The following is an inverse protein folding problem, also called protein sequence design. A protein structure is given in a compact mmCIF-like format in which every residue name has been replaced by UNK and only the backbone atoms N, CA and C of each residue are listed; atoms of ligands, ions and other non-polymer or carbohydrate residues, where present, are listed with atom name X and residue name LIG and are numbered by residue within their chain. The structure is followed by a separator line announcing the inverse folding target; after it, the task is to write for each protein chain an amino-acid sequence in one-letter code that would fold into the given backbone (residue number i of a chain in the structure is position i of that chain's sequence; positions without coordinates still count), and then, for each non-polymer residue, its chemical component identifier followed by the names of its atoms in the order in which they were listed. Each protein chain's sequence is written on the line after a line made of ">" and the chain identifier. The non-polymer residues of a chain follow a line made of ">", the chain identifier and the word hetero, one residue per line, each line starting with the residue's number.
data_IF_839357001018
#
_entry.id   IF_839357001018
#
_cell.length_a   1.000
_cell.length_b   1.000
_cell.length_c   1.000
_cell.angle_alpha   90.00
_cell.angle_beta   90.00
_cell.angle_gamma   90.00
#
_symmetry.space_group_name_H-M   'P 1'
#
loop_
_entity.id
_entity.type
_entity.pdbx_description
1 polymer ?
#
# COMPACT_ATOMS: atom_id res chain seq x y z
N UNK A 1 1.47 9.26 -18.83
CA UNK A 1 2.25 8.20 -19.49
C UNK A 1 2.08 7.39 -19.08
N UNK A 2 1.65 6.21 -19.14
CA UNK A 2 1.48 4.52 -18.71
C UNK A 2 3.02 3.95 -18.94
N UNK A 3 3.73 3.55 -18.13
CA UNK A 3 5.09 3.12 -18.25
C UNK A 3 4.85 1.59 -18.67
N UNK A 4 5.72 1.67 -19.90
CA UNK A 4 5.37 0.46 -20.38
C UNK A 4 6.53 -1.00 -19.55
N UNK A 5 6.12 -1.84 -19.27
CA UNK A 5 6.47 -2.94 -18.57
C UNK A 5 7.35 -3.63 -19.45
N UNK A 6 8.69 -3.66 -18.71
CA UNK A 6 9.71 -5.13 -19.58
C UNK A 6 9.39 -6.28 -18.94
N UNK A 7 8.96 -7.19 -20.16
CA UNK A 7 9.20 -8.55 -19.50
C UNK A 7 10.21 -9.25 -20.42
N UNK A 8 11.22 -10.32 -19.72
CA UNK A 8 11.50 -10.82 -20.05
C UNK A 8 11.11 -12.45 -20.05
N UNK A 9 11.07 -13.02 -21.19
CA UNK A 9 10.71 -14.04 -21.70
C UNK A 9 12.33 -15.00 -21.95
N UNK A 10 12.38 -16.15 -21.51
CA UNK A 10 13.13 -17.49 -21.60
C UNK A 10 12.15 -18.38 -22.13
N UNK A 11 12.43 -18.82 -23.22
CA UNK A 11 12.57 -19.90 -24.52
C UNK A 11 12.84 -20.34 -25.40
N UNK A 12 12.67 -21.74 -25.81
CA UNK A 12 13.30 -22.21 -27.06
C UNK A 12 13.28 -21.05 -28.31
N UNK A 13 14.28 -21.34 -29.27
CA UNK A 13 14.17 -20.33 -30.66
C UNK A 13 12.83 -20.68 -31.47
N UNK A 14 12.23 -22.00 -30.99
CA UNK A 14 10.94 -22.44 -31.84
C UNK A 14 10.07 -22.57 -31.29
N UNK A 15 9.98 -21.70 -29.87
CA UNK A 15 9.12 -22.22 -28.90
C UNK A 15 7.69 -21.79 -29.66
N UNK A 16 6.46 -23.10 -29.06
CA UNK A 16 5.36 -22.30 -29.66
C UNK A 16 4.86 -21.28 -28.03
N UNK A 17 5.33 -21.04 -27.30
CA UNK A 17 4.79 -19.64 -26.05
C UNK A 17 5.35 -18.07 -26.55
N UNK A 18 5.92 -18.65 -27.61
CA UNK A 18 6.13 -17.26 -28.74
C UNK A 18 4.62 -16.46 -29.17
N UNK A 19 3.67 -17.51 -29.55
CA UNK A 19 2.47 -16.94 -29.94
C UNK A 19 1.63 -15.81 -28.76
N UNK A 20 2.09 -15.59 -27.60
CA UNK A 20 1.68 -15.02 -26.72
C UNK A 20 2.60 -13.55 -26.80
N UNK A 21 3.78 -13.13 -27.32
CA UNK A 21 4.33 -11.93 -27.56
C UNK A 21 3.45 -10.62 -28.35
N UNK A 22 2.77 -11.30 -29.39
CA UNK A 22 1.97 -10.29 -29.77
C UNK A 22 0.29 -9.73 -28.85
N UNK A 23 0.05 -10.23 -28.45
CA UNK A 23 -0.89 -9.72 -27.26
C UNK A 23 -0.23 -9.44 -26.06
N UNK A 24 0.96 -9.74 -25.54
CA UNK A 24 1.58 -8.75 -24.20
C UNK A 24 1.65 -7.41 -24.66
N UNK A 25 2.44 -7.34 -26.02
CA UNK A 25 2.93 -6.22 -26.85
C UNK A 25 1.50 -4.95 -27.02
N UNK A 26 0.08 -5.60 -27.23
CA UNK A 26 -0.52 -5.04 -27.62
C UNK A 26 -1.21 -4.62 -26.13
N UNK A 27 -1.02 -4.83 -25.00
CA UNK A 27 -1.38 -4.99 -23.57
C UNK A 27 -0.46 -4.24 -23.10
N UNK A 28 0.85 -2.91 -23.74
CA UNK A 28 1.57 -2.11 -23.29
C UNK A 28 2.79 -3.24 -22.41
N UNK A 29 3.01 -4.49 -22.83
CA UNK A 29 4.12 -5.27 -22.09
C UNK A 29 5.39 -5.17 -23.34
N UNK A 30 6.69 -4.63 -22.94
CA UNK A 30 7.32 -4.71 -24.19
C UNK A 30 8.28 -6.29 -23.56
N UNK A 31 8.49 -7.36 -24.74
CA UNK A 31 8.51 -8.47 -24.42
C UNK A 31 9.98 -8.70 -25.17
N UNK A 32 11.23 -9.24 -24.35
CA UNK A 32 12.18 -9.49 -25.44
C UNK A 32 12.22 -10.62 -24.56
N UNK A 33 13.20 -11.61 -25.96
CA UNK A 33 12.93 -13.23 -25.78
C UNK A 33 14.47 -13.63 -25.57
N UNK A 34 14.47 -14.20 -24.78
CA UNK A 34 16.08 -14.98 -25.06
C UNK A 34 15.92 -16.63 -24.93
N UNK A 35 16.98 -17.21 -25.25
CA UNK A 35 17.03 -18.52 -25.54
C UNK A 35 17.82 -19.52 -24.72
N UNK A 36 18.96 -18.91 -23.97
CA UNK A 36 19.24 -20.12 -23.28
C UNK A 36 19.51 -19.21 -22.18
N UNK A 37 19.62 -20.13 -20.84
CA UNK A 37 19.90 -19.25 -19.43
C UNK A 37 20.78 -18.64 -19.08
N UNK A 38 22.29 -18.68 -20.20
CA UNK A 38 23.20 -17.64 -19.27
C UNK A 38 22.94 -16.34 -20.40
N UNK A 39 22.36 -16.12 -21.33
CA UNK A 39 21.81 -14.96 -22.10
C UNK A 39 20.82 -14.51 -21.37
N UNK A 40 19.46 -15.60 -20.77
CA UNK A 40 18.73 -14.90 -19.44
C UNK A 40 19.35 -14.51 -18.34
N UNK A 41 20.14 -14.46 -17.84
CA UNK A 41 21.10 -14.35 -16.65
C UNK A 41 22.09 -13.04 -17.00
N UNK A 42 22.11 -12.75 -18.21
CA UNK A 42 22.89 -11.64 -18.39
C UNK A 42 22.10 -10.44 -19.11
N UNK A 43 21.12 -10.72 -19.41
CA UNK A 43 20.44 -9.81 -20.01
C UNK A 43 18.99 -9.09 -18.53
N UNK A 44 19.72 -10.19 -17.69
CA UNK A 44 18.58 -9.33 -16.42
C UNK A 44 19.44 -8.69 -15.81
N UNK A 45 21.32 -8.72 -16.06
CA UNK A 45 21.73 -7.74 -15.18
C UNK A 45 21.87 -6.49 -16.09
N UNK A 46 22.06 -6.63 -17.30
CA UNK A 46 22.01 -5.20 -17.66
C UNK A 46 20.97 -4.68 -17.96
N UNK A 47 19.87 -5.39 -17.84
CA UNK A 47 18.33 -4.70 -18.09
C UNK A 47 17.38 -4.69 -16.80
N UNK A 48 16.87 -3.74 -16.61
CA UNK A 48 15.76 -3.68 -15.82
C UNK A 48 14.14 -4.68 -16.62
N UNK A 49 13.83 -5.12 -15.62
CA UNK A 49 13.15 -6.64 -15.43
C UNK A 49 11.71 -6.52 -14.70
N UNK A 50 10.64 -6.10 -15.31
CA UNK A 50 9.28 -6.06 -14.43
C UNK A 50 9.10 -7.39 -13.89
N UNK A 51 9.18 -8.35 -15.14
CA UNK A 51 8.30 -9.51 -15.16
C UNK A 51 9.12 -10.52 -15.93
N UNK A 52 9.59 -12.27 -15.33
CA UNK A 52 9.96 -12.72 -15.88
C UNK A 52 8.93 -13.91 -16.51
N UNK A 53 8.79 -14.36 -18.37
CA UNK A 53 7.84 -15.62 -18.19
C UNK A 53 9.50 -16.77 -18.58
N UNK A 54 8.82 -17.56 -18.14
CA UNK A 54 10.13 -18.72 -18.17
C UNK A 54 9.70 -20.35 -18.98
N UNK A 55 9.56 -20.57 -19.93
CA UNK A 55 9.27 -21.33 -20.36
C UNK A 55 9.73 -23.33 -20.56
N UNK A 56 8.77 -24.06 -20.33
CA UNK A 56 9.47 -25.39 -20.10
C UNK A 56 9.97 -26.08 -21.11
N UNK A 57 10.12 -25.48 -22.46
CA UNK A 57 11.11 -25.62 -23.62
C UNK A 57 12.15 -25.65 -23.54
N UNK A 58 12.48 -25.47 -22.72
CA UNK A 58 14.28 -24.70 -22.24
C UNK A 58 15.12 -25.27 -21.65
N UNK A 59 15.47 -26.16 -21.99
CA UNK A 59 16.67 -27.30 -20.88
C UNK A 59 16.94 -26.40 -19.50
N UNK A 60 16.95 -26.97 -18.29
CA UNK A 60 17.35 -26.38 -17.10
C UNK A 60 16.47 -24.70 -17.12
N UNK A 61 15.24 -25.11 -17.24
CA UNK A 61 14.27 -23.90 -17.19
C UNK A 61 14.10 -23.85 -15.31
N UNK A 62 13.82 -25.28 -14.91
CA UNK A 62 13.70 -25.30 -12.94
C UNK A 62 15.32 -24.82 -12.21
N UNK A 63 16.47 -24.78 -12.54
CA UNK A 63 17.06 -24.22 -12.29
C UNK A 63 17.14 -22.38 -12.31
N UNK A 64 16.89 -22.06 -13.82
CA UNK A 64 16.38 -20.43 -13.80
C UNK A 64 15.72 -20.17 -12.50
N UNK A 65 14.60 -20.66 -12.82
CA UNK A 65 13.78 -20.13 -11.57
C UNK A 65 14.30 -19.96 -10.20
N UNK A 66 15.06 -20.81 -9.46
CA UNK A 66 15.58 -21.14 -8.38
C UNK A 66 16.51 -19.36 -8.28
N UNK A 67 17.11 -19.41 -9.41
CA UNK A 67 18.46 -18.76 -9.62
C UNK A 67 17.78 -17.20 -9.60
N UNK A 68 16.69 -16.71 -9.77
CA UNK A 68 16.01 -15.73 -10.36
C UNK A 68 15.38 -15.29 -8.97
N UNK A 69 15.26 -15.97 -8.21
CA UNK A 69 14.53 -16.07 -6.44
C UNK A 69 15.26 -15.94 -5.32
N UNK A 70 16.84 -16.59 -6.12
CA UNK A 70 17.52 -16.32 -4.86
C UNK A 70 18.28 -15.18 -4.85
N UNK A 71 18.84 -14.73 -6.15
CA UNK A 71 19.48 -13.56 -6.31
C UNK A 71 18.87 -12.25 -5.35
N UNK A 72 18.95 -11.35 -4.71
CA UNK A 72 18.75 -10.22 -3.74
C UNK A 72 18.14 -9.23 -5.31
N UNK A 73 18.75 -9.19 -6.65
CA UNK A 73 18.92 -7.99 -8.00
C UNK A 73 17.32 -8.25 -8.34
N UNK A 74 16.73 -9.77 -8.31
CA UNK A 74 15.94 -10.13 -9.11
C UNK A 74 14.29 -10.62 -7.95
N UNK A 75 15.20 -10.81 -6.47
CA UNK A 75 13.99 -10.98 -5.51
C UNK A 75 13.19 -9.61 -5.60
N UNK A 76 11.82 -9.89 -5.80
CA UNK A 76 10.43 -9.68 -6.11
C UNK A 76 10.19 -9.47 -7.59
N UNK A 77 10.65 -9.77 -8.35
CA UNK A 77 10.42 -9.80 -9.67
C UNK A 77 9.21 -10.53 -9.70
N UNK A 78 7.85 -10.58 -10.80
CA UNK A 78 6.85 -11.07 -10.58
C UNK A 78 7.54 -13.05 -11.95
N UNK A 79 7.55 -13.71 -11.23
CA UNK A 79 7.62 -14.88 -12.10
C UNK A 79 6.86 -15.54 -12.55
N UNK A 80 6.61 -16.02 -13.97
CA UNK A 80 5.25 -17.07 -14.20
C UNK A 80 5.94 -17.89 -15.29
N UNK A 81 5.41 -19.43 -14.77
CA UNK A 81 5.49 -20.30 -15.96
C UNK A 81 4.65 -20.46 -16.88
N UNK A 82 5.51 -20.87 -18.61
CA UNK A 82 4.45 -21.36 -19.13
C UNK A 82 4.82 -22.92 -19.64
N UNK A 83 4.13 -23.55 -18.79
CA UNK A 83 4.44 -24.96 -19.35
C UNK A 83 4.00 -26.37 -20.13
N UNK A 84 4.45 -26.75 -21.17
CA UNK A 84 3.62 -27.33 -21.99
C UNK A 84 3.02 -28.73 -21.46
N UNK A 85 1.79 -29.16 -22.04
CA UNK A 85 0.57 -29.95 -21.45
C UNK A 85 1.16 -31.24 -20.93
N UNK A 86 2.55 -32.17 -21.13
CA UNK A 86 3.27 -33.10 -20.59
C UNK A 86 3.09 -32.57 -18.88
N UNK A 87 3.12 -31.56 -18.48
CA UNK A 87 3.19 -30.96 -17.05
C UNK A 87 2.24 -31.52 -16.49
N UNK A 88 0.81 -31.21 -16.76
CA UNK A 88 -0.88 -31.22 -16.54
C UNK A 88 -0.68 -32.29 -15.02
N UNK A 89 0.13 -33.83 -15.53
CA UNK A 89 0.18 -35.14 -14.24
C UNK A 89 1.63 -34.66 -13.40
N UNK A 90 2.22 -33.97 -13.50
CA UNK A 90 3.47 -33.24 -13.02
C UNK A 90 3.17 -32.44 -12.43
N UNK A 91 2.09 -31.74 -11.84
CA UNK A 91 2.43 -30.51 -10.98
C UNK A 91 3.16 -30.19 -9.29
N UNK A 92 2.93 -31.73 -9.11
CA UNK A 92 4.18 -32.38 -7.79
C UNK A 92 5.30 -32.04 -8.03
N UNK A 93 5.85 -32.21 -8.78
CA UNK A 93 7.31 -31.17 -9.04
C UNK A 93 7.38 -30.01 -9.08
N UNK A 94 6.65 -29.36 -9.34
CA UNK A 94 6.75 -27.73 -9.36
C UNK A 94 6.80 -27.19 -7.86
N UNK A 95 6.28 -28.14 -7.14
CA UNK A 95 5.98 -27.99 -5.15
C UNK A 95 7.50 -27.25 -4.54
N UNK A 96 8.08 -27.74 -5.53
CA UNK A 96 10.14 -27.21 -4.72
C UNK A 96 10.51 -26.04 -5.94
N UNK A 97 9.70 -25.25 -6.58
CA UNK A 97 10.39 -24.15 -7.38
C UNK A 97 9.43 -23.47 -6.57
N UNK A 98 10.30 -21.94 -7.02
CA UNK A 98 10.19 -20.58 -6.78
C UNK A 98 9.66 -20.12 -7.59
N UNK A 99 8.24 -19.76 -7.89
CA UNK A 99 7.90 -19.13 -8.63
C UNK A 99 6.09 -18.41 -8.61
N UNK A 100 5.56 -17.22 -9.16
CA UNK A 100 4.58 -16.75 -8.59
C UNK A 100 3.32 -17.52 -8.64
N UNK A 101 3.07 -17.92 -10.11
CA UNK A 101 2.24 -18.27 -10.79
C UNK A 101 2.60 -19.08 -12.03
N UNK A 102 1.69 -20.36 -12.80
CA UNK A 102 2.01 -20.88 -13.82
C UNK A 102 0.41 -20.94 -14.77
N UNK A 103 0.80 -21.06 -15.84
CA UNK A 103 -0.06 -21.82 -17.42
C UNK A 103 0.12 -22.97 -17.62
N UNK A 104 -0.21 -23.92 -17.75
CA UNK A 104 -0.30 -24.83 -18.73
C UNK A 104 -0.91 -24.47 -20.44
N UNK A 105 -0.33 -24.40 -20.77
CA UNK A 105 -0.54 -24.69 -22.36
C UNK A 105 -1.35 -25.46 -23.05
N UNK A 106 -2.33 -25.94 -23.38
CA UNK A 106 -3.43 -26.89 -24.11
C UNK A 106 -3.66 -26.87 -25.56
N UNK A 107 -2.32 -25.97 -26.13
CA UNK A 107 -2.93 -26.09 -27.53
C UNK A 107 -3.85 -24.76 -27.71
N UNK A 108 -4.27 -24.20 -26.59
CA UNK A 108 -5.41 -23.09 -27.24
C UNK A 108 -5.13 -21.37 -26.75
N UNK A 109 -5.05 -20.20 -27.10
CA UNK A 109 -4.36 -19.19 -27.32
C UNK A 109 -5.19 -18.73 -25.39
N UNK A 110 -4.12 -18.92 -24.55
CA UNK A 110 -4.23 -18.22 -22.91
C UNK A 110 -3.86 -16.82 -23.20
N UNK A 111 -3.47 -16.28 -24.14
CA UNK A 111 -3.28 -14.97 -23.72
C UNK A 111 -3.79 -13.66 -22.52
N UNK A 112 -5.31 -13.95 -23.15
CA UNK A 112 -6.06 -12.79 -22.03
C UNK A 112 -6.14 -13.91 -20.63
N UNK A 113 -5.63 -15.18 -20.56
CA UNK A 113 -5.35 -15.52 -18.86
C UNK A 113 -4.16 -15.29 -18.59
N UNK A 114 -2.82 -15.32 -19.21
CA UNK A 114 -1.94 -14.74 -18.86
C UNK A 114 -1.55 -13.83 -18.14
N UNK A 115 -2.98 -12.29 -19.24
CA UNK A 115 -2.46 -11.19 -18.86
C UNK A 115 -3.24 -10.83 -17.87
N UNK A 116 -4.22 -11.68 -17.14
CA UNK A 116 -4.90 -11.29 -16.27
C UNK A 116 -4.28 -11.87 -14.86
N UNK A 117 -3.59 -12.62 -15.02
CA UNK A 117 -2.80 -13.29 -13.92
C UNK A 117 -1.59 -12.25 -13.34
N UNK A 118 -0.92 -11.97 -15.00
CA UNK A 118 0.09 -10.79 -14.82
C UNK A 118 -0.55 -9.52 -13.86
N UNK A 119 -1.46 -9.18 -14.34
CA UNK A 119 -2.37 -8.10 -13.98
C UNK A 119 -2.44 -8.16 -12.52
N UNK A 120 -3.18 -9.00 -12.16
CA UNK A 120 -3.15 -9.55 -10.98
C UNK A 120 -2.19 -9.34 -9.56
N UNK A 121 -0.64 -10.22 -10.43
CA UNK A 121 0.27 -10.61 -9.30
C UNK A 121 0.10 -9.26 -9.72
N UNK A 122 0.85 -8.03 -10.47
CA UNK A 122 1.14 -7.03 -10.60
C UNK A 122 0.63 -6.00 -9.19
N UNK A 123 -0.66 -5.87 -9.71
CA UNK A 123 -1.49 -5.03 -8.41
C UNK A 123 -1.38 -5.43 -6.49
N UNK A 124 -1.04 -7.02 -7.08
CA UNK A 124 -0.74 -7.01 -5.20
C UNK A 124 0.56 -6.84 -5.00
N UNK A 125 1.65 -7.12 -5.66
CA UNK A 125 2.87 -6.28 -5.42
C UNK A 125 2.96 -5.34 -5.15
N UNK A 126 2.73 -4.47 -6.13
CA UNK A 126 2.28 -2.82 -5.76
C UNK A 126 1.18 -2.42 -4.38
N UNK A 127 0.74 -3.32 -4.45
CA UNK A 127 -0.02 -3.12 -2.62
C UNK A 127 0.82 -3.27 -1.69
N UNK A 128 1.33 -4.43 -1.66
CA UNK A 128 2.18 -4.81 -0.79
C UNK A 128 3.50 -3.94 -0.04
N UNK A 129 4.41 -3.71 -1.70
CA UNK A 129 5.31 -2.85 -1.62
C UNK A 129 5.28 -1.41 -1.41
N UNK A 130 3.66 -1.25 -1.47
CA UNK A 130 3.27 0.68 -1.04
C UNK A 130 2.60 0.31 0.42
N UNK A 131 2.53 -0.79 1.12
CA UNK A 131 1.66 -0.63 2.37
C UNK A 131 2.71 -0.26 3.41
N UNK A 132 2.35 0.21 4.43
CA UNK A 132 3.10 0.81 5.47
C UNK A 132 3.30 -0.45 6.26
N UNK A 133 4.78 -0.69 6.99
CA UNK A 133 5.08 -1.97 7.23
C UNK A 133 5.01 -2.78 8.53
N UNK A 134 4.41 -1.18 9.49
CA UNK A 134 3.67 -1.43 10.78
C UNK A 134 2.43 -1.81 10.54
N UNK A 135 1.25 -1.24 10.18
CA UNK A 135 0.42 -1.39 10.15
C UNK A 135 -0.85 -1.89 8.91
N UNK A 136 0.14 -2.42 7.93
CA UNK A 136 0.00 -3.19 6.57
C UNK A 136 -0.96 -2.10 5.69
N UNK A 137 -1.46 -1.03 5.99
CA UNK A 137 -2.93 -0.09 5.35
C UNK A 137 -1.90 0.85 4.09
N UNK A 138 -2.72 1.32 3.24
CA UNK A 138 -2.03 1.71 1.62
C UNK A 138 -0.64 2.62 2.17
N UNK A 139 0.33 3.01 1.78
CA UNK A 139 0.96 4.18 2.28
C UNK A 139 0.95 5.13 0.94
N UNK A 140 2.24 6.02 0.86
CA UNK A 140 2.23 7.33 0.44
C UNK A 140 1.66 7.27 -1.12
N UNK A 141 2.36 6.03 -2.05
CA UNK A 141 1.94 5.75 -3.35
C UNK A 141 0.39 5.88 -3.28
N UNK A 142 -0.02 4.63 -3.22
CA UNK A 142 -1.53 4.32 -3.30
C UNK A 142 -2.52 5.08 -2.69
N UNK A 143 -2.22 6.17 -1.29
CA UNK A 143 -2.56 7.47 -0.75
C UNK A 143 -2.61 8.57 -2.34
N UNK A 144 -1.51 9.05 -2.77
CA UNK A 144 -1.84 10.09 -3.75
C UNK A 144 -2.77 9.13 -4.76
N UNK A 145 -2.48 7.78 -5.80
CA UNK A 145 -3.25 7.29 -6.53
C UNK A 145 -4.82 7.46 -6.05
N UNK A 146 -5.44 7.15 -4.86
CA UNK A 146 -6.53 7.21 -4.43
C UNK A 146 -7.42 8.93 -4.05
N UNK A 147 -6.47 9.74 -4.14
CA UNK A 147 -6.52 11.10 -4.21
C UNK A 147 -6.93 11.49 -5.49
N UNK A 148 -6.08 11.27 -6.28
CA UNK A 148 -6.19 11.78 -7.60
C UNK A 148 -7.23 11.21 -8.70
N UNK A 149 -7.87 9.63 -8.16
CA UNK A 149 -9.09 8.93 -8.89
C UNK A 149 -9.89 9.63 -8.36
N UNK A 150 -10.15 10.58 -6.42
CA UNK A 150 -11.16 10.89 -6.66
C UNK A 150 -11.46 12.19 -6.96
N UNK A 151 -10.57 13.03 -7.26
CA UNK A 151 -10.23 14.26 -8.04
C UNK A 151 -11.25 14.15 -9.74
N UNK A 152 -10.76 13.38 -9.82
CA UNK A 152 -10.82 13.07 -11.25
C UNK A 152 -12.05 12.46 -11.62
N UNK A 153 -13.13 11.92 -10.22
CA UNK A 153 -14.57 11.41 -10.47
C UNK A 153 -15.26 12.69 -9.98
N UNK A 154 -17.00 12.50 -10.88
CA UNK A 154 -17.40 13.24 -10.36
C UNK A 154 -18.75 13.16 -9.02
N UNK A 155 -18.44 12.36 -8.86
CA UNK A 155 -19.06 11.72 -7.43
C UNK A 155 -17.72 12.06 -6.29
N UNK A 156 -19.25 12.99 -5.34
CA UNK A 156 -18.83 13.21 -4.11
C UNK A 156 -17.71 12.39 -2.78
N UNK A 157 -16.85 13.33 -2.32
CA UNK A 157 -15.83 12.70 -1.10
C UNK A 157 -15.63 13.46 -0.30
N UNK A 158 -15.19 12.71 0.87
CA UNK A 158 -14.52 13.95 2.15
C UNK A 158 -13.00 13.14 2.03
N UNK A 159 -12.37 13.90 2.13
CA UNK A 159 -10.58 13.22 1.97
C UNK A 159 -10.47 13.60 3.95
N UNK A 160 -10.13 13.43 5.01
CA UNK A 160 -9.75 13.77 6.48
C UNK A 160 -8.49 13.25 6.54
N UNK A 161 -7.79 13.54 6.64
CA UNK A 161 -6.43 13.69 7.42
C UNK A 161 -6.43 13.56 8.89
N UNK A 162 -5.79 12.58 9.63
CA UNK A 162 -4.96 12.01 11.12
C UNK A 162 -4.38 12.38 10.96
N UNK A 163 -3.74 12.64 12.43
CA UNK A 163 -2.58 12.92 13.35
C UNK A 163 -2.50 12.95 14.78
N UNK A 164 -1.83 11.53 15.20
CA UNK A 164 -1.60 11.64 16.78
C UNK A 164 -1.09 13.13 17.51
N UNK A 165 -1.54 13.61 18.30
CA UNK A 165 -1.14 14.65 18.91
C UNK A 165 -0.59 14.60 20.52
N UNK A 166 0.64 14.82 20.76
CA UNK A 166 1.75 14.56 21.93
C UNK A 166 2.51 13.03 21.09
N UNK A 167 2.24 12.08 20.25
CA UNK A 167 2.62 10.97 19.79
C UNK A 167 4.20 11.20 20.15
N UNK A 168 5.04 12.58 19.96
CA UNK A 168 6.82 12.40 20.38
C UNK A 168 7.13 11.80 22.19
N UNK A 169 5.86 12.86 22.34
CA UNK A 169 5.87 12.72 24.16
C UNK A 169 5.63 11.49 24.93
N UNK A 170 4.76 10.64 24.29
CA UNK A 170 4.33 9.43 24.35
C UNK A 170 5.44 8.31 24.23
N UNK A 171 6.11 8.24 22.63
CA UNK A 171 7.55 7.65 22.49
C UNK A 171 8.78 7.61 23.34
N UNK A 172 8.96 9.30 23.77
CA UNK A 172 10.19 9.55 24.68
C UNK A 172 9.42 8.65 25.83
N UNK A 173 8.53 8.96 26.63
CA UNK A 173 8.27 8.52 28.14
C UNK A 173 8.29 6.99 27.99
N UNK A 174 7.30 6.25 27.37
CA UNK A 174 6.98 5.02 27.15
C UNK A 174 7.78 3.95 26.38
N UNK A 175 8.12 4.16 25.33
CA UNK A 175 9.15 3.61 24.64
C UNK A 175 8.47 3.30 22.72
N UNK A 176 9.58 2.92 22.29
CA UNK A 176 8.88 2.82 20.79
C UNK A 176 8.10 1.95 20.44
N UNK A 177 8.52 0.57 20.96
CA UNK A 177 7.61 -0.75 21.15
C UNK A 177 5.30 0.02 21.73
N UNK A 178 5.74 0.56 22.66
CA UNK A 178 4.16 1.19 22.99
C UNK A 178 3.77 2.12 21.89
N UNK A 179 4.70 2.93 21.23
CA UNK A 179 4.33 4.05 20.17
C UNK A 179 3.67 3.72 19.01
N UNK A 180 4.44 2.09 18.31
CA UNK A 180 4.25 1.14 17.45
C UNK A 180 2.57 0.35 17.68
N UNK A 181 2.58 0.04 19.03
CA UNK A 181 1.04 -0.15 19.55
C UNK A 181 0.04 0.69 19.12
N UNK A 182 0.46 2.03 19.95
CA UNK A 182 -1.11 3.43 19.74
C UNK A 182 -0.80 2.97 18.11
N UNK A 183 0.23 3.19 17.37
CA UNK A 183 -0.02 3.48 16.03
C UNK A 183 -1.21 2.66 15.12
N UNK A 184 -0.78 1.19 15.39
CA UNK A 184 -1.61 -0.15 15.20
C UNK A 184 -2.87 -0.03 15.43
N UNK A 185 -2.86 0.14 17.11
CA UNK A 185 -4.45 0.54 17.29
C UNK A 185 -4.90 1.38 16.65
N UNK A 186 -4.61 2.95 16.99
CA UNK A 186 -5.05 4.12 15.59
C UNK A 186 -5.71 3.45 14.30
N UNK A 187 -4.66 2.50 13.55
CA UNK A 187 -4.77 2.09 12.37
C UNK A 187 -6.13 1.22 12.41
N UNK A 188 -6.35 0.21 13.09
CA UNK A 188 -7.37 -0.76 13.50
C UNK A 188 -8.73 0.33 13.69
N UNK A 189 -8.78 1.36 14.70
CA UNK A 189 -9.89 2.26 14.69
C UNK A 189 -10.30 2.72 13.80
N UNK A 190 -9.22 3.28 13.12
CA UNK A 190 -10.07 4.14 11.72
C UNK A 190 -10.23 2.94 10.77
N UNK A 191 -9.60 2.05 10.65
CA UNK A 191 -10.46 0.86 9.44
C UNK A 191 -11.60 0.39 9.77
N UNK A 192 -12.01 -0.28 10.96
CA UNK A 192 -13.15 -0.52 11.51
C UNK A 192 -14.37 0.68 11.74
N UNK A 193 -13.90 2.02 11.97
CA UNK A 193 -15.49 2.57 11.95
C UNK A 193 -15.22 3.38 10.64
N UNK A 194 -14.41 3.44 9.64
CA UNK A 194 -14.40 4.25 8.62
C UNK A 194 -15.21 3.08 7.18
N UNK A 195 -15.00 1.93 7.29
CA UNK A 195 -15.48 0.71 6.78
C UNK A 195 -17.00 0.30 6.99
N UNK A 196 -16.96 0.72 8.55
CA UNK A 196 -18.39 0.42 8.66
C UNK A 196 -19.79 1.25 8.31
N UNK A 197 -19.10 2.69 7.58
CA UNK A 197 -19.69 3.88 7.71
C UNK A 197 -20.08 4.08 6.00
N UNK A 198 -19.18 3.45 5.40
CA UNK A 198 -19.15 3.02 4.11
C UNK A 198 -18.22 1.98 3.75
N UNK A 199 -18.98 1.25 3.71
CA UNK A 199 -18.05 -0.17 3.14
C UNK A 199 -17.65 -0.47 1.82
N UNK A 200 -18.33 0.22 0.94
CA UNK A 200 -17.85 0.35 -0.65
C UNK A 200 -16.94 1.39 -1.00
N UNK A 201 -17.28 2.37 -0.92
CA UNK A 201 -16.61 3.94 -1.11
C UNK A 201 -15.24 4.14 0.06
N UNK A 202 -14.86 3.45 0.53
CA UNK A 202 -13.69 3.84 1.94
C UNK A 202 -12.51 3.16 1.67
N UNK A 203 -12.08 4.51 2.25
CA UNK A 203 -10.38 4.22 1.62
C UNK A 203 -9.81 4.41 3.04
N UNK A 204 -8.50 3.62 3.50
CA UNK A 204 -7.70 4.14 4.80
C UNK A 204 -6.58 3.84 4.50
N UNK A 205 -5.23 4.97 4.85
CA UNK A 205 -4.22 4.70 3.98
C UNK A 205 -3.32 5.47 5.73
N UNK A 206 -2.15 5.37 5.39
CA UNK A 206 -1.33 5.60 6.48
C UNK A 206 0.10 6.24 6.18
N UNK A 207 0.32 7.60 6.15
CA UNK A 207 1.08 8.17 5.74
C UNK A 207 2.72 7.65 6.35
N UNK A 208 2.70 7.87 7.38
CA UNK A 208 3.98 7.57 8.22
C UNK A 208 3.95 8.39 9.38
N UNK A 209 4.59 7.47 10.21
CA UNK A 209 4.46 8.12 12.01
C UNK A 209 3.52 7.96 12.23
N UNK A 210 2.79 9.37 13.03
CA UNK A 210 1.76 9.24 13.60
C UNK A 210 1.12 10.30 12.72
N UNK A 211 0.98 10.08 11.15
CA UNK A 211 0.01 10.60 10.22
C UNK A 211 -1.18 9.61 9.57
N UNK A 212 -1.96 9.61 9.39
CA UNK A 212 -3.22 8.64 8.51
C UNK A 212 -3.81 9.43 7.51
N UNK A 213 -4.69 8.92 6.94
CA UNK A 213 -5.94 9.65 6.10
C UNK A 213 -6.96 8.34 5.46
N UNK A 214 -7.87 8.53 5.63
CA UNK A 214 -9.13 8.48 5.43
C UNK A 214 -10.45 8.78 4.41
N UNK A 215 -10.78 8.05 3.66
CA UNK A 215 -11.61 8.88 2.60
C UNK A 215 -12.90 8.05 2.94
N UNK A 216 -14.36 8.75 2.24
CA UNK A 216 -15.84 8.70 2.62
C UNK A 216 -16.30 9.05 1.65
N UNK A 217 -17.66 8.83 0.99
CA UNK A 217 -18.68 9.66 0.80
C UNK A 217 -19.92 10.01 1.30
N UNK A 218 -19.93 9.50 2.41
CA UNK A 218 -21.58 9.94 3.53
C UNK A 218 -20.89 10.04 5.07
N UNK A 219 -21.30 10.45 5.34
CA UNK A 219 -21.88 10.13 7.25
C UNK A 219 -20.13 10.78 7.94
N UNK A 220 -19.06 11.57 7.19
CA UNK A 220 -18.29 12.08 7.58
C UNK A 220 -18.00 12.74 9.38
N UNK A 221 -18.97 13.72 9.68
CA UNK A 221 -19.21 13.91 10.93
C UNK A 221 -19.07 13.31 11.86
N UNK A 222 -20.14 12.10 11.19
CA UNK A 222 -20.13 10.96 12.21
C UNK A 222 -19.47 9.73 12.90
N UNK A 223 -18.69 10.01 11.30
CA UNK A 223 -17.53 8.82 11.18
C UNK A 223 -16.19 9.56 12.34
N UNK A 224 -15.97 10.51 12.08
CA UNK A 224 -14.90 11.44 12.91
C UNK A 224 -15.07 11.33 14.44
N UNK A 225 -16.35 12.27 14.70
CA UNK A 225 -16.96 11.62 16.14
C UNK A 225 -16.32 10.43 16.83
N UNK A 226 -17.01 9.03 15.75
CA UNK A 226 -16.89 7.56 16.40
C UNK A 226 -15.19 7.17 16.20
N UNK A 227 -14.54 7.81 15.35
CA UNK A 227 -12.90 7.39 15.69
C UNK A 227 -12.40 8.26 17.48
N UNK A 228 -12.94 9.35 17.28
CA UNK A 228 -12.71 10.35 18.25
C UNK A 228 -13.19 9.15 19.65
N UNK A 229 -14.13 9.20 19.43
CA UNK A 229 -14.87 8.40 21.08
C UNK A 229 -14.19 7.53 21.25
N UNK A 230 -13.79 6.15 20.40
CA UNK A 230 -12.75 5.16 20.15
C UNK A 230 -11.24 5.31 20.96
N UNK A 231 -11.13 6.41 19.96
CA UNK A 231 -9.28 6.76 20.27
C UNK A 231 -9.34 7.12 21.73
N UNK A 232 -10.13 8.07 22.08
CA UNK A 232 -9.94 8.86 23.49
C UNK A 232 -10.19 7.23 24.82
N UNK A 233 -11.35 6.21 24.50
CA UNK A 233 -11.71 5.10 24.91
C UNK A 233 -10.41 4.46 25.33
N UNK A 234 -10.24 3.57 24.01
CA UNK A 234 -9.23 2.51 24.15
C UNK A 234 -7.42 2.97 24.28
N UNK A 235 -6.71 4.09 23.70
CA UNK A 235 -5.66 4.85 24.05
C UNK A 235 -5.52 4.98 26.06
N UNK A 236 -6.28 5.01 26.43
CA UNK A 236 -6.23 4.87 28.00
C UNK A 236 -5.62 3.57 28.56
N UNK A 237 -6.19 2.26 27.78
CA UNK A 237 -5.13 1.30 28.17
C UNK A 237 -3.81 0.99 28.06
N UNK A 238 -3.37 2.20 27.09
CA UNK A 238 -2.00 1.65 26.57
C UNK A 238 -0.94 2.85 27.41
N UNK A 239 -1.64 3.48 28.60
CA UNK A 239 -0.95 4.86 29.77
C UNK A 239 -1.18 4.04 30.91
N UNK A 240 -0.01 4.44 32.09
CA UNK A 240 0.13 4.09 33.14
C UNK A 240 -0.71 4.95 34.29
N UNK A 241 -1.54 4.41 35.21
CA UNK A 241 -2.62 4.71 36.25
C UNK A 241 -2.54 6.42 36.51
N UNK A 242 -0.80 6.71 36.83
CA UNK A 242 -0.10 7.52 37.40
C UNK A 242 -0.81 9.14 36.23
N UNK A 243 -0.03 8.37 35.06
CA UNK A 243 -0.48 9.06 34.25
C UNK A 243 -2.17 9.68 33.89
N UNK A 244 -2.37 9.18 33.35
CA UNK A 244 -4.08 8.86 33.81
C UNK A 244 -4.87 10.02 34.66
N UNK A 245 -4.34 9.60 36.16
CA UNK A 245 -4.59 10.54 37.17
C UNK A 245 -4.42 11.56 37.06
N UNK A 246 -2.91 12.00 36.54
CA UNK A 246 -2.47 13.37 36.76
C UNK A 246 -3.15 14.07 35.09
N UNK A 247 -2.97 13.47 34.48
CA UNK A 247 -3.86 13.73 32.91
C UNK A 247 -2.70 14.09 31.97
N UNK A 248 -1.26 13.64 32.33
CA UNK A 248 -0.12 14.18 31.48
C UNK A 248 1.04 13.56 31.54
N UNK A 249 1.99 13.20 30.96
CA UNK A 249 2.82 12.60 30.78
C UNK A 249 4.15 13.11 31.33
N UNK A 250 5.26 12.79 32.14
CA UNK A 250 5.85 14.01 32.25
C UNK A 250 6.83 13.04 31.44
N UNK A 251 8.11 14.01 30.76
CA UNK A 251 9.45 13.25 29.97
C UNK A 251 10.93 14.07 30.51
N UNK A 252 11.87 13.89 30.86
CA UNK A 252 12.91 14.43 31.08
C UNK A 252 13.31 15.12 29.77
N UNK A 253 13.64 16.11 29.65
CA UNK A 253 14.24 16.88 28.20
C UNK A 253 16.34 16.62 28.41
N UNK A 254 16.48 16.99 27.41
CA UNK A 254 17.84 17.14 27.19
C UNK A 254 19.05 18.02 28.37
N UNK A 255 18.26 18.65 29.28
CA UNK A 255 18.83 19.65 29.82
C UNK A 255 18.45 19.08 31.46
N UNK A 256 18.00 17.29 31.50
CA UNK A 256 17.34 16.69 32.80
C UNK A 256 16.38 17.11 33.17
N UNK A 257 15.93 18.00 32.83
CA UNK A 257 14.30 18.97 33.50
C UNK A 257 13.34 17.99 33.08
N UNK A 258 12.30 18.19 33.95
CA UNK A 258 10.91 17.14 33.85
C UNK A 258 9.83 18.08 32.96
N UNK A 259 9.72 17.90 31.85
CA UNK A 259 8.45 18.87 31.34
C UNK A 259 7.22 17.83 31.08
N UNK A 260 6.56 18.33 31.49
CA UNK A 260 4.85 17.77 31.49
C UNK A 260 3.78 18.10 30.18
N UNK A 261 3.66 17.11 29.47
CA UNK A 261 3.73 17.43 27.96
C UNK A 261 1.48 16.45 28.48
N UNK A 262 0.52 16.77 27.27
CA UNK A 262 -1.01 16.34 27.51
C UNK A 262 -0.87 14.75 26.92
N UNK A 263 -1.73 13.98 27.63
CA UNK A 263 -2.07 12.72 27.07
C UNK A 263 -2.16 12.79 25.36
N UNK A 264 -2.22 11.35 25.18
CA UNK A 264 -2.21 11.40 23.13
C UNK A 264 -3.58 11.95 22.65
N UNK A 265 -3.97 12.66 22.02
CA UNK A 265 -4.95 12.72 21.80
C UNK A 265 -4.98 12.34 19.90
N UNK A 266 -6.18 12.53 19.59
CA UNK A 266 -6.11 12.52 17.87
C UNK A 266 -7.03 14.06 17.20
N UNK A 267 -6.17 14.49 15.99
CA UNK A 267 -7.06 15.27 15.49
C UNK A 267 -7.09 15.10 13.69
N UNK A 268 -8.46 15.41 13.84
CA UNK A 268 -8.72 15.01 12.21
C UNK A 268 -9.26 16.59 11.29
N UNK A 269 -8.49 16.31 10.53
CA UNK A 269 -9.07 17.70 9.29
C UNK A 269 -9.27 16.98 8.00
N UNK A 270 -10.87 17.78 8.06
CA UNK A 270 -11.45 17.11 6.69
C UNK A 270 -12.03 17.79 5.43
N UNK A 271 -11.67 17.96 4.48
CA UNK A 271 -12.48 18.83 3.37
C UNK A 271 -13.17 17.62 2.39
N UNK A 272 -14.99 18.49 2.76
CA UNK A 272 -15.76 18.49 1.89
C UNK A 272 -15.89 18.63 0.36
N UNK A 273 -15.62 17.50 -0.35
CA UNK A 273 -15.76 17.98 -2.07
C UNK A 273 -17.02 18.68 -2.41
N UNK A 274 -18.45 18.44 -1.77
CA UNK A 274 -19.21 19.40 -2.02
C UNK A 274 -19.34 20.66 -1.28
N UNK A 275 -18.73 20.99 -0.58
CA UNK A 275 -17.98 22.41 -0.03
C UNK A 275 -17.18 23.00 -0.68
N UNK A 276 -16.15 22.07 -0.95
CA UNK A 276 -14.72 22.75 -1.33
C UNK A 276 -14.43 21.53 -1.98
N UNK A 277 -14.50 21.52 -3.56
CA UNK A 277 -13.48 20.11 -4.50
C UNK A 277 -12.20 20.94 -4.49
N UNK A 278 -11.52 20.28 -4.36
CA UNK A 278 -9.79 20.36 -4.57
C UNK A 278 -9.73 20.25 -5.91
N UNK A 279 -8.58 21.16 -6.68
CA UNK A 279 -8.32 21.15 -7.59
C UNK A 279 -7.07 19.77 -8.15
N UNK A 280 -6.29 19.90 -7.20
CA UNK A 280 -5.20 18.85 -6.58
C UNK A 280 -4.66 18.53 -5.87
N UNK A 281 -3.54 17.66 -5.78
CA UNK A 281 -2.93 17.41 -4.45
C UNK A 281 -2.44 18.36 -3.68
N UNK A 282 -1.79 19.07 -4.16
CA UNK A 282 -1.34 19.96 -3.83
C UNK A 282 -2.09 21.21 -2.77
N UNK A 283 -3.48 21.12 -3.62
CA UNK A 283 -4.52 22.49 -2.33
C UNK A 283 -4.92 20.91 -0.95
N UNK A 284 -5.13 20.01 -1.78
CA UNK A 284 -5.44 19.29 -0.43
C UNK A 284 -4.79 19.17 0.64
N UNK A 285 -3.53 19.28 0.32
CA UNK A 285 -2.12 19.40 1.15
C UNK A 285 -2.35 20.37 2.25
N UNK A 286 -2.39 21.57 1.48
CA UNK A 286 -2.28 23.26 1.75
C UNK A 286 -3.60 23.53 2.73
N UNK A 287 -4.68 22.84 2.23
CA UNK A 287 -6.24 23.00 3.51
C UNK A 287 -6.21 22.32 4.46
N UNK A 288 -5.48 20.87 4.59
CA UNK A 288 -5.31 19.94 5.81
C UNK A 288 -4.34 20.42 6.82
N UNK A 289 -3.20 21.27 5.86
CA UNK A 289 -2.38 21.88 6.30
C UNK A 289 -2.62 23.31 7.72
N UNK A 290 -3.52 23.92 6.95
CA UNK A 290 -4.39 25.10 8.04
C UNK A 290 -4.99 24.55 8.91
N UNK A 291 -5.86 23.72 8.42
CA UNK A 291 -6.65 23.29 9.58
C UNK A 291 -6.03 22.75 10.32
N UNK A 292 -4.87 21.60 10.32
CA UNK A 292 -4.00 20.80 11.36
C UNK A 292 -3.27 21.79 12.25
N UNK A 293 -3.11 23.24 11.75
CA UNK A 293 -2.70 24.50 12.80
C UNK A 293 -3.55 24.97 13.65
N UNK A 294 -4.90 24.61 13.43
CA UNK A 294 -6.01 25.03 14.36
C UNK A 294 -6.65 24.13 15.19
N UNK A 295 -6.26 22.91 14.57
CA UNK A 295 -6.88 21.84 15.74
C UNK A 295 -6.01 21.70 17.17
N UNK A 296 -4.17 21.58 16.43
CA UNK A 296 -3.48 21.96 17.22
C UNK A 296 -3.56 22.86 18.57
N UNK A 297 -4.65 24.09 18.26
CA UNK A 297 -4.62 24.80 19.46
C UNK A 297 -5.63 24.60 20.29
N UNK A 298 -6.62 23.79 20.05
CA UNK A 298 -7.48 23.23 20.74
C UNK A 298 -6.89 21.92 21.80
N UNK A 299 -7.42 21.72 22.80
CA UNK A 299 -7.76 20.45 23.85
C UNK A 299 -8.25 19.14 23.58
N UNK A 300 -7.74 17.97 23.59
CA UNK A 300 -8.46 17.03 23.64
C UNK A 300 -8.35 16.39 22.23
N UNK A 301 -8.98 15.54 21.99
CA UNK A 301 -9.13 15.02 20.46
C UNK A 301 -10.51 15.88 20.02
N UNK A 302 -10.37 16.03 18.23
CA UNK A 302 -10.81 17.02 18.06
C UNK A 302 -11.04 17.15 16.21
N UNK A 303 -12.25 17.16 16.00
CA UNK A 303 -12.42 17.10 14.25
C UNK A 303 -12.74 18.27 14.03
N UNK A 304 -12.12 18.75 12.09
CA UNK A 304 -12.38 20.14 11.63
C UNK A 304 -12.81 19.93 10.60
N UNK A 305 -13.76 20.32 9.90
CA UNK A 305 -14.34 20.18 8.45
C UNK A 305 -13.92 21.87 8.03
N UNK A 306 -13.55 21.86 6.26
CA UNK A 306 -13.39 22.99 5.50
C UNK A 306 -15.13 23.12 5.61
N UNK A 307 -15.21 24.44 6.26
CA UNK A 307 -16.56 25.14 5.70
C UNK A 307 -16.70 26.62 4.93
N UNK A 308 -15.61 26.93 4.41
CA UNK A 308 -15.38 27.67 3.19
C UNK A 308 -16.36 27.83 2.30
N UNK A 309 -17.52 28.51 1.50
CA UNK A 309 -17.91 28.37 0.37
C UNK A 309 -17.54 29.38 -0.03
N UNK A 310 -16.66 29.11 -1.02
CA UNK A 310 -15.89 30.48 -1.84
C UNK A 310 -17.32 31.39 -3.08
#
# INVERSE_FOLDING_TARGET
>A
MSRTLQTLMVCSETSDFLRYVPSLQKAGYHVSSVHTLEDAVMFAYENRIDNFLICSDISGWETLTAEFHTRPWFTGIPSFLLLDPSYRDKLTLLKNLLFDDYIISCGEDLSEELLLRMVIRERRLNSYLNANPLTHLPGNILIMQEIQNRLDSPDDFTICYVDLDNFKAFNDSYGFAAGDDLIRMTARILTNVVRKRDPEESFVGHIGGDDFIYILAKDEESCAAEIIEHFDLVSKSLLLEEDLARGSILVENRKGLMESFPLPTISIAGIQSKIRRPRHLGEVAALTGEMKKKLKRLSGSNFMFERRVI
#
